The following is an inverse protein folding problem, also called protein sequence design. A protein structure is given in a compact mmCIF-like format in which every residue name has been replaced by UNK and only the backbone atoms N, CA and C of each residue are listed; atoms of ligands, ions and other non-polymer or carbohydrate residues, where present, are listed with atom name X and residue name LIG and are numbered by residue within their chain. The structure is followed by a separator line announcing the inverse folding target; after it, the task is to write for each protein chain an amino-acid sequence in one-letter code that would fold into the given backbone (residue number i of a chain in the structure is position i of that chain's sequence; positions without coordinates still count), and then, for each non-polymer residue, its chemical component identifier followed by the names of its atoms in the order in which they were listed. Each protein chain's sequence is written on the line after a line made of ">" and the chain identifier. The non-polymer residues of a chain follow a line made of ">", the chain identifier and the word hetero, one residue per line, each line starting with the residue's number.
data_IF_313939207290
#
_entry.id   IF_313939207290
#
_cell.length_a   1.000
_cell.length_b   1.000
_cell.length_c   1.000
_cell.angle_alpha   90.00
_cell.angle_beta   90.00
_cell.angle_gamma   90.00
#
_symmetry.space_group_name_H-M   'P 1'
#
loop_
_entity.id
_entity.type
_entity.pdbx_description
1 polymer ?
#
# COMPACT_ATOMS: atom_id res chain seq x y z
N UNK A 1 63.80 63.98 -33.87
CA UNK A 1 62.30 64.36 -33.24
C UNK A 1 61.04 63.77 -33.39
N UNK A 2 61.30 62.47 -34.42
CA UNK A 2 60.52 61.78 -35.09
C UNK A 2 60.01 60.13 -34.02
N UNK A 3 60.84 59.95 -33.09
CA UNK A 3 60.86 58.94 -32.20
C UNK A 3 60.27 59.11 -30.84
N UNK A 4 60.27 60.56 -30.28
CA UNK A 4 59.58 60.59 -29.16
C UNK A 4 58.42 60.92 -29.85
N UNK A 5 57.75 61.80 -30.61
CA UNK A 5 56.40 61.78 -31.37
C UNK A 5 55.43 60.52 -31.34
N UNK A 6 56.23 59.14 -32.07
CA UNK A 6 55.68 57.69 -32.38
C UNK A 6 55.26 57.28 -30.57
N UNK A 7 56.58 57.33 -30.08
CA UNK A 7 55.92 56.92 -28.34
C UNK A 7 55.10 57.58 -27.90
N UNK A 8 54.78 58.37 -28.03
CA UNK A 8 53.88 59.79 -27.64
C UNK A 8 52.57 59.10 -28.48
N UNK A 9 52.59 58.99 -29.24
CA UNK A 9 51.21 58.10 -29.89
C UNK A 9 50.80 56.59 -29.48
N UNK A 10 51.94 56.07 -29.53
CA UNK A 10 51.56 54.83 -28.53
C UNK A 10 51.34 54.71 -27.39
N UNK A 11 51.99 55.80 -26.57
CA UNK A 11 51.92 55.55 -25.02
C UNK A 11 49.98 56.05 -25.11
N UNK A 12 49.79 56.88 -26.00
CA UNK A 12 48.00 57.45 -26.25
C UNK A 12 47.14 56.02 -26.42
N UNK A 13 47.68 55.16 -27.16
CA UNK A 13 46.62 54.18 -28.00
C UNK A 13 47.00 53.11 -26.48
N UNK A 14 48.08 52.91 -25.88
CA UNK A 14 48.15 52.03 -24.65
C UNK A 14 47.02 52.17 -23.63
N UNK A 15 47.35 53.46 -23.87
CA UNK A 15 46.52 54.16 -22.58
C UNK A 15 44.64 53.75 -22.68
N UNK A 16 44.37 54.17 -24.10
CA UNK A 16 42.68 53.96 -24.75
C UNK A 16 42.92 52.45 -24.51
N UNK A 17 43.58 51.63 -25.14
CA UNK A 17 43.20 50.15 -24.99
C UNK A 17 43.16 49.45 -23.13
N UNK A 18 43.85 50.27 -22.34
CA UNK A 18 44.11 49.79 -21.07
C UNK A 18 42.87 50.14 -20.58
N UNK A 19 42.33 51.46 -20.92
CA UNK A 19 40.93 51.59 -20.09
C UNK A 19 39.76 51.25 -20.60
N UNK A 20 39.58 50.40 -22.18
CA UNK A 20 38.54 49.99 -22.47
C UNK A 20 39.01 48.51 -22.19
N UNK A 21 39.86 47.87 -21.66
CA UNK A 21 39.91 46.35 -20.91
C UNK A 21 39.67 46.39 -19.49
N UNK A 22 40.19 47.92 -19.28
CA UNK A 22 39.73 47.81 -17.17
C UNK A 22 37.84 48.14 -17.79
N UNK A 23 37.54 48.90 -18.29
CA UNK A 23 35.79 48.83 -18.87
C UNK A 23 35.16 47.45 -19.04
N UNK A 24 35.84 46.42 -19.61
CA UNK A 24 35.36 45.28 -20.15
C UNK A 24 35.19 44.61 -18.90
N UNK A 25 36.72 44.12 -18.01
CA UNK A 25 37.09 43.70 -16.69
C UNK A 25 35.95 43.97 -15.97
N UNK A 26 35.66 45.17 -15.39
CA UNK A 26 34.53 45.85 -14.27
C UNK A 26 33.03 45.16 -14.94
N UNK A 27 32.68 45.14 -16.14
CA UNK A 27 31.90 44.48 -16.62
C UNK A 27 31.84 42.84 -16.52
N UNK A 28 32.54 42.21 -16.84
CA UNK A 28 33.06 40.80 -16.78
C UNK A 28 32.92 40.76 -15.73
N UNK A 29 33.50 41.03 -14.45
CA UNK A 29 33.16 40.89 -13.33
C UNK A 29 31.89 41.03 -12.52
N UNK A 30 31.36 42.24 -12.86
CA UNK A 30 29.93 42.07 -12.77
C UNK A 30 28.57 41.12 -13.32
N UNK A 31 29.13 40.58 -14.36
CA UNK A 31 28.13 39.96 -14.70
C UNK A 31 28.33 38.06 -14.12
N UNK A 32 29.93 38.30 -13.67
CA UNK A 32 30.18 36.97 -13.07
C UNK A 32 29.04 36.72 -11.72
N UNK A 33 29.79 37.98 -11.16
CA UNK A 33 28.56 37.89 -9.33
C UNK A 33 27.39 37.52 -9.64
N UNK A 34 26.40 38.45 -10.55
CA UNK A 34 25.44 38.26 -10.61
C UNK A 34 25.01 36.94 -11.39
N UNK A 35 25.44 36.00 -11.61
CA UNK A 35 25.55 34.94 -12.36
C UNK A 35 25.74 33.79 -11.02
N UNK A 36 26.93 34.29 -10.56
CA UNK A 36 27.14 33.42 -8.86
C UNK A 36 26.16 33.24 -7.73
N UNK A 37 25.41 34.54 -8.00
CA UNK A 37 24.30 34.76 -6.66
C UNK A 37 23.12 34.12 -7.09
N UNK A 38 22.85 33.90 -8.86
CA UNK A 38 21.53 33.51 -9.42
C UNK A 38 22.11 31.78 -9.13
N UNK A 39 22.91 31.63 -9.42
CA UNK A 39 23.23 30.03 -9.19
C UNK A 39 23.08 29.68 -7.74
N UNK A 40 23.67 30.79 -6.76
CA UNK A 40 23.76 30.26 -4.97
C UNK A 40 22.08 30.32 -4.62
N UNK A 41 20.94 30.85 -5.77
CA UNK A 41 19.94 30.90 -4.74
C UNK A 41 19.24 29.55 -4.54
N UNK A 42 18.66 29.11 -3.24
CA UNK A 42 17.69 28.02 -3.33
C UNK A 42 16.48 28.17 -2.56
N UNK A 43 15.37 27.08 -2.15
CA UNK A 43 14.58 27.70 -1.13
C UNK A 43 14.77 28.04 -0.07
N UNK A 44 15.65 27.89 0.69
CA UNK A 44 16.67 28.49 2.11
C UNK A 44 17.03 29.83 1.83
N UNK A 45 17.49 30.45 1.14
CA UNK A 45 17.74 32.29 0.82
C UNK A 45 16.88 32.68 -0.29
N UNK A 46 15.80 32.18 -0.83
CA UNK A 46 14.96 32.77 -1.40
C UNK A 46 13.62 32.32 -1.44
N UNK A 47 12.79 33.48 -1.68
CA UNK A 47 11.33 32.85 -1.48
C UNK A 47 11.03 31.77 -2.55
N UNK A 48 11.42 31.22 -3.27
CA UNK A 48 10.99 30.12 -4.56
C UNK A 48 11.02 29.06 -4.04
N UNK A 49 9.83 28.04 -4.55
CA UNK A 49 9.37 27.00 -4.03
C UNK A 49 10.58 26.43 -3.98
N UNK A 50 11.07 24.89 -3.16
CA UNK A 50 11.48 23.74 -3.14
C UNK A 50 11.66 23.11 -4.26
N UNK A 51 10.82 22.86 -5.39
CA UNK A 51 10.68 22.27 -6.27
C UNK A 51 11.41 22.85 -7.38
N UNK A 52 12.49 23.64 -7.23
CA UNK A 52 12.89 24.44 -8.34
C UNK A 52 14.39 24.13 -8.01
N UNK A 53 14.92 23.92 -6.74
CA UNK A 53 16.25 23.51 -6.57
C UNK A 53 16.71 22.59 -7.51
N UNK A 54 17.79 22.78 -7.85
CA UNK A 54 18.77 21.91 -9.08
C UNK A 54 19.60 21.52 -8.22
N UNK A 55 19.58 19.96 -8.25
CA UNK A 55 20.14 19.13 -7.50
C UNK A 55 19.12 19.40 -6.43
N UNK A 56 18.50 18.00 -6.16
CA UNK A 56 17.62 17.10 -5.04
C UNK A 56 18.82 16.83 -4.65
N UNK A 57 19.80 17.56 -3.84
CA UNK A 57 20.11 16.54 -2.41
C UNK A 57 19.42 16.94 -1.49
N UNK A 58 18.29 15.93 -1.53
CA UNK A 58 17.48 15.53 -0.44
C UNK A 58 18.22 15.93 1.26
N UNK A 59 17.85 16.60 1.80
CA UNK A 59 19.15 16.52 3.25
C UNK A 59 19.10 14.94 3.84
N UNK A 60 19.75 14.28 3.87
CA UNK A 60 20.37 13.00 4.28
C UNK A 60 18.86 13.07 5.46
N UNK A 61 17.91 12.10 5.61
CA UNK A 61 16.66 11.83 6.18
C UNK A 61 17.64 11.89 7.80
N UNK A 62 17.06 13.00 8.83
CA UNK A 62 17.60 12.91 9.76
C UNK A 62 16.12 12.63 10.53
N UNK A 63 16.17 11.31 11.23
CA UNK A 63 15.42 10.76 11.99
C UNK A 63 14.99 12.03 13.28
N UNK A 64 14.01 12.08 12.84
CA UNK A 64 13.22 13.37 14.01
C UNK A 64 12.78 12.91 15.17
N UNK A 65 12.75 10.97 15.31
CA UNK A 65 12.71 10.27 16.74
C UNK A 65 13.53 10.94 17.42
N UNK A 66 13.44 11.56 18.90
CA UNK A 66 14.70 11.27 20.26
C UNK A 66 15.21 9.73 19.95
N UNK A 67 16.82 10.22 20.34
CA UNK A 67 17.46 9.03 20.36
C UNK A 67 17.57 8.50 21.65
N UNK A 68 16.48 7.66 21.66
CA UNK A 68 16.45 6.63 22.79
C UNK A 68 17.47 5.89 23.73
N UNK A 69 17.70 5.76 24.55
CA UNK A 69 19.14 4.58 25.10
C UNK A 69 18.21 3.01 24.85
N UNK A 70 17.28 2.94 24.67
CA UNK A 70 16.00 1.95 24.67
C UNK A 70 16.60 0.78 23.22
N UNK A 71 16.96 -0.20 23.79
CA UNK A 71 17.59 -1.25 22.27
C UNK A 71 16.76 -1.61 21.67
N UNK A 72 17.05 -1.86 20.24
CA UNK A 72 16.06 -2.50 19.86
C UNK A 72 15.39 -4.05 19.75
N UNK A 73 14.14 -4.55 20.35
CA UNK A 73 13.46 -5.36 21.07
C UNK A 73 12.80 -4.98 21.81
N UNK A 74 12.16 -6.22 22.58
CA UNK A 74 11.20 -6.08 23.72
C UNK A 74 12.41 -5.80 25.09
N UNK A 75 11.57 -4.46 25.23
CA UNK A 75 12.41 -4.01 26.97
C UNK A 75 12.33 -5.11 28.14
N UNK A 76 13.84 -4.00 28.59
CA UNK A 76 13.17 -4.84 29.77
C UNK A 76 12.04 -4.83 30.74
N UNK A 77 11.53 -5.78 31.35
CA UNK A 77 10.32 -5.86 32.16
C UNK A 77 8.94 -5.85 31.12
N UNK A 78 8.92 -5.91 29.86
CA UNK A 78 7.88 -5.82 29.25
C UNK A 78 7.65 -7.68 29.09
N UNK A 79 6.28 -7.59 29.83
CA UNK A 79 5.67 -9.07 29.41
C UNK A 79 5.55 -9.43 28.22
N UNK A 80 6.15 -10.67 28.48
CA UNK A 80 6.21 -11.92 27.33
C UNK A 80 4.38 -12.09 26.71
N UNK A 81 3.94 -12.13 25.49
CA UNK A 81 2.78 -12.94 25.53
C UNK A 81 3.35 -14.17 24.59
N UNK A 82 2.42 -15.57 25.35
CA UNK A 82 3.11 -16.68 25.19
C UNK A 82 1.74 -17.43 24.36
N UNK A 83 2.22 -17.76 23.37
CA UNK A 83 0.58 -18.41 22.53
C UNK A 83 0.02 -19.79 23.14
N UNK A 84 -1.27 -19.44 23.58
CA UNK A 84 -2.15 -19.82 24.84
C UNK A 84 -2.87 -20.92 24.45
N UNK A 85 -3.24 -21.89 25.15
CA UNK A 85 -4.27 -23.42 24.84
C UNK A 85 -5.78 -22.63 23.94
N UNK A 86 -5.85 -22.88 23.31
CA UNK A 86 -7.58 -22.69 23.13
C UNK A 86 -8.39 -23.75 23.63
N UNK A 87 -9.16 -23.21 24.66
CA UNK A 87 -10.13 -24.13 25.33
C UNK A 87 -10.87 -25.24 24.69
N UNK A 88 -11.40 -24.73 23.45
CA UNK A 88 -11.95 -25.27 22.08
C UNK A 88 -11.47 -25.61 21.25
N UNK A 89 -10.89 -26.57 20.84
CA UNK A 89 -10.52 -26.65 19.23
C UNK A 89 -11.15 -27.01 18.61
N UNK A 90 -10.83 -26.69 17.36
CA UNK A 90 -11.78 -27.21 16.26
C UNK A 90 -12.03 -29.10 15.80
N UNK A 91 -10.93 -29.89 16.37
CA UNK A 91 -10.76 -31.16 16.21
C UNK A 91 -9.82 -31.49 17.19
N UNK A 92 -9.97 -33.07 17.55
CA UNK A 92 -9.47 -33.76 19.01
C UNK A 92 -8.89 -34.98 18.22
N UNK A 93 -7.88 -35.08 17.98
CA UNK A 93 -7.34 -36.09 17.26
C UNK A 93 -6.74 -37.03 18.87
N UNK A 94 -7.03 -38.22 19.04
CA UNK A 94 -6.46 -38.73 19.73
C UNK A 94 -5.49 -40.29 19.59
N UNK A 95 -4.98 -40.03 20.02
CA UNK A 95 -3.67 -41.43 20.02
C UNK A 95 -3.40 -42.11 21.36
N UNK A 96 -4.81 -43.21 20.98
CA UNK A 96 -4.43 -44.33 22.07
C UNK A 96 -3.33 -45.18 21.57
N UNK A 97 -2.66 -45.85 21.95
CA UNK A 97 -1.42 -46.89 22.27
C UNK A 97 -2.29 -48.04 22.05
N UNK A 98 -2.24 -48.80 20.79
CA UNK A 98 -3.15 -49.91 20.46
C UNK A 98 -2.87 -50.97 21.29
N UNK A 99 -1.05 -51.27 21.96
CA UNK A 99 -0.25 -52.45 22.97
C UNK A 99 0.68 -51.27 23.40
N UNK A 100 1.06 -52.42 25.21
CA UNK A 100 1.89 -51.91 25.60
C UNK A 100 2.87 -51.62 25.06
N UNK A 101 3.94 -50.60 25.32
CA UNK A 101 5.12 -50.15 24.86
C UNK A 101 6.07 -50.77 25.79
N UNK A 102 5.99 -51.66 26.35
CA UNK A 102 6.80 -52.57 27.06
C UNK A 102 7.18 -53.96 26.69
N UNK A 103 5.70 -54.70 27.11
CA UNK A 103 5.60 -56.07 26.96
C UNK A 103 4.75 -56.15 25.41
N UNK A 104 4.40 -55.44 24.78
CA UNK A 104 3.52 -55.42 23.29
C UNK A 104 2.25 -56.24 23.40
N UNK A 105 1.46 -56.58 24.74
CA UNK A 105 0.39 -56.92 24.93
C UNK A 105 -1.06 -55.88 24.29
N UNK A 106 -1.67 -56.33 23.91
CA UNK A 106 -2.73 -55.19 23.02
C UNK A 106 -3.58 -54.63 24.33
N UNK A 107 -3.91 -53.23 24.28
CA UNK A 107 -4.62 -52.43 24.72
C UNK A 107 -5.74 -52.13 24.70
N UNK A 108 -7.24 -53.04 25.21
CA UNK A 108 -8.39 -52.76 24.28
C UNK A 108 -8.69 -51.32 24.64
N UNK A 109 -10.18 -51.09 23.87
CA UNK A 109 -10.20 -49.52 24.00
C UNK A 109 -10.97 -49.25 25.04
N UNK A 110 -11.88 -50.43 26.27
CA UNK A 110 -12.54 -50.35 27.02
C UNK A 110 -11.60 -49.84 28.40
N UNK A 111 -10.32 -49.92 28.21
CA UNK A 111 -9.44 -49.61 29.32
C UNK A 111 -9.15 -48.00 29.28
N UNK A 112 -9.42 -47.19 30.54
CA UNK A 112 -9.42 -45.70 30.43
C UNK A 112 -7.92 -45.15 30.42
N UNK A 113 -8.19 -44.29 30.01
CA UNK A 113 -6.57 -43.69 30.02
C UNK A 113 -6.51 -42.98 31.38
N UNK A 114 -5.98 -43.07 32.09
CA UNK A 114 -5.45 -42.47 33.25
C UNK A 114 -4.71 -40.80 33.87
N UNK A 115 -4.03 -40.25 32.66
CA UNK A 115 -3.87 -39.05 32.03
C UNK A 115 -3.77 -38.76 30.71
N UNK A 116 -4.20 -37.91 30.52
CA UNK A 116 -4.05 -37.25 28.48
C UNK A 116 -3.02 -36.64 28.75
N UNK A 117 -1.93 -36.29 28.15
CA UNK A 117 -1.18 -35.02 27.45
C UNK A 117 -1.80 -34.17 26.60
N UNK A 118 -1.86 -33.33 26.69
CA UNK A 118 -2.32 -32.22 25.58
C UNK A 118 -1.16 -31.69 24.64
N UNK A 119 -1.73 -31.52 23.48
CA UNK A 119 -0.77 -30.36 22.84
C UNK A 119 -1.49 -29.97 21.68
N UNK A 120 -1.17 -28.66 21.16
CA UNK A 120 -2.06 -28.33 20.25
C UNK A 120 -1.16 -27.58 19.24
N UNK A 121 -1.68 -27.84 18.00
CA UNK A 121 -1.17 -27.14 16.73
C UNK A 121 -2.10 -26.17 16.17
N UNK A 122 -1.67 -24.52 15.94
CA UNK A 122 -2.81 -23.34 15.47
C UNK A 122 -2.28 -24.01 13.70
N UNK A 123 -3.11 -24.32 13.01
CA UNK A 123 -2.73 -25.02 11.65
C UNK A 123 -3.75 -24.16 10.78
N UNK A 124 -3.32 -23.30 9.55
CA UNK A 124 -4.25 -23.25 8.39
C UNK A 124 -5.21 -24.35 7.62
N UNK A 125 -6.28 -23.78 7.42
CA UNK A 125 -6.49 -25.09 6.58
C UNK A 125 -6.28 -25.13 5.32
N UNK A 126 -6.83 -25.88 4.26
CA UNK A 126 -6.61 -25.94 3.14
C UNK A 126 -6.75 -24.84 2.21
N UNK A 127 -5.50 -23.98 1.73
CA UNK A 127 -5.72 -22.62 1.13
C UNK A 127 -6.07 -23.06 -0.51
N UNK A 128 -7.16 -23.35 -0.78
CA UNK A 128 -7.75 -23.55 -2.33
C UNK A 128 -9.18 -23.60 -2.61
N UNK A 129 -9.50 -22.61 -3.82
CA UNK A 129 -11.08 -22.55 -3.85
C UNK A 129 -11.46 -23.83 -4.08
N UNK A 130 -12.80 -23.56 -3.60
CA UNK A 130 -13.85 -24.37 -3.95
C UNK A 130 -14.96 -23.69 -5.43
N UNK A 131 -15.68 -25.13 -5.65
CA UNK A 131 -16.79 -24.40 -7.03
C UNK A 131 -17.91 -25.27 -6.17
N UNK A 132 -19.25 -24.48 -6.30
CA UNK A 132 -20.19 -24.75 -5.97
C UNK A 132 -21.18 -24.53 -6.83
N UNK A 133 -21.35 -26.54 -7.55
CA UNK A 133 -22.68 -26.03 -8.61
C UNK A 133 -23.90 -26.09 -7.92
N UNK A 134 -24.91 -24.95 -8.89
CA UNK A 134 -26.19 -24.32 -8.45
C UNK A 134 -26.81 -25.84 -9.60
N UNK A 135 -27.67 -26.45 -9.38
CA UNK A 135 -28.74 -27.10 -9.89
C UNK A 135 -29.95 -26.65 -9.71
N UNK A 136 -30.53 -26.55 -10.79
CA UNK A 136 -32.32 -26.03 -11.02
C UNK A 136 -32.68 -27.49 -11.87
N UNK A 137 -33.43 -28.32 -11.11
CA UNK A 137 -34.12 -29.55 -11.71
C UNK A 137 -35.99 -29.01 -12.19
N UNK A 138 -35.70 -29.72 -13.69
CA UNK A 138 -37.46 -29.36 -14.12
C UNK A 138 -37.49 -30.65 -14.20
N UNK A 139 -39.17 -30.74 -13.23
CA UNK A 139 -39.96 -31.88 -13.20
C UNK A 139 -41.25 -31.63 -13.37
N UNK A 140 -41.68 -32.49 -14.01
CA UNK A 140 -42.76 -32.75 -15.11
C UNK A 140 -44.16 -32.99 -13.41
N UNK A 141 -45.11 -31.99 -13.69
CA UNK A 141 -46.07 -32.84 -12.55
C UNK A 141 -47.12 -33.97 -12.82
N UNK A 142 -47.19 -34.91 -12.01
CA UNK A 142 -47.83 -36.36 -12.62
C UNK A 142 -49.37 -35.75 -12.61
N UNK A 143 -49.81 -34.55 -11.58
CA UNK A 143 -51.71 -34.24 -11.69
C UNK A 143 -51.41 -33.54 -12.92
N UNK A 144 -50.92 -33.16 -13.38
CA UNK A 144 -51.51 -31.94 -14.62
C UNK A 144 -50.64 -31.98 -16.04
N UNK A 145 -49.45 -32.64 -15.95
CA UNK A 145 -48.60 -32.55 -16.98
C UNK A 145 -47.59 -31.56 -17.31
N UNK A 146 -47.35 -30.16 -16.24
CA UNK A 146 -46.91 -29.46 -16.59
C UNK A 146 -45.61 -29.37 -16.23
N UNK A 147 -44.61 -28.54 -16.77
CA UNK A 147 -43.02 -28.83 -15.95
C UNK A 147 -42.79 -27.67 -15.64
N UNK A 148 -42.40 -27.61 -14.26
CA UNK A 148 -42.00 -27.13 -13.51
C UNK A 148 -40.54 -26.94 -12.68
N UNK A 149 -39.73 -25.55 -12.98
CA UNK A 149 -38.16 -25.88 -12.83
C UNK A 149 -37.81 -24.81 -11.69
N UNK A 150 -37.02 -25.69 -10.90
CA UNK A 150 -36.74 -24.50 -9.43
C UNK A 150 -35.69 -23.39 -9.97
N UNK A 151 -35.78 -22.46 -8.79
CA UNK A 151 -35.00 -21.16 -9.21
C UNK A 151 -33.78 -21.13 -8.81
N UNK A 152 -32.75 -20.01 -9.39
CA UNK A 152 -31.58 -20.14 -8.72
C UNK A 152 -31.60 -18.97 -7.59
N UNK A 153 -30.63 -18.94 -6.82
CA UNK A 153 -30.56 -18.34 -5.65
C UNK A 153 -30.65 -16.86 -6.39
N UNK A 154 -30.86 -15.57 -5.71
CA UNK A 154 -30.73 -13.99 -6.49
C UNK A 154 -29.19 -13.47 -6.67
N UNK A 155 -28.38 -14.12 -5.80
CA UNK A 155 -26.99 -13.77 -6.05
C UNK A 155 -26.37 -14.89 -7.01
N UNK A 156 -26.62 -15.39 -7.31
CA UNK A 156 -26.50 -16.46 -8.76
C UNK A 156 -26.89 -16.80 -9.69
N UNK A 157 -26.33 -15.33 -10.48
CA UNK A 157 -26.88 -15.00 -11.67
C UNK A 157 -26.29 -15.12 -13.08
N UNK A 158 -25.20 -15.76 -13.19
CA UNK A 158 -24.68 -16.00 -14.12
C UNK A 158 -24.30 -17.51 -14.09
N UNK A 159 -23.96 -18.38 -15.37
CA UNK A 159 -23.61 -19.47 -15.01
C UNK A 159 -22.33 -19.93 -14.97
N UNK A 160 -21.32 -19.06 -14.70
CA UNK A 160 -20.31 -19.43 -13.91
C UNK A 160 -20.15 -17.60 -13.72
N UNK A 161 -19.20 -17.36 -12.38
CA UNK A 161 -19.30 -16.39 -11.31
C UNK A 161 -18.19 -16.72 -10.59
N UNK A 162 -17.19 -15.89 -9.72
CA UNK A 162 -16.78 -15.78 -8.90
C UNK A 162 -17.44 -15.61 -7.56
N UNK A 163 -17.69 -16.19 -6.53
CA UNK A 163 -18.36 -16.01 -4.90
C UNK A 163 -18.29 -15.03 -4.59
N UNK A 164 -19.07 -14.37 -3.41
CA UNK A 164 -18.77 -13.36 -2.83
C UNK A 164 -17.69 -12.96 -1.65
N UNK A 165 -17.03 -14.16 -1.45
CA UNK A 165 -16.02 -14.45 -0.25
C UNK A 165 -14.20 -13.98 -1.46
N UNK A 166 -14.48 -14.45 -2.48
CA UNK A 166 -13.49 -13.74 -3.50
C UNK A 166 -13.69 -12.76 -3.54
N UNK A 167 -14.37 -11.80 -4.43
CA UNK A 167 -14.71 -10.28 -4.10
C UNK A 167 -14.33 -10.12 -2.73
N UNK A 168 -14.37 -10.06 -2.12
CA UNK A 168 -14.24 -9.59 -0.53
C UNK A 168 -12.98 -9.64 -0.23
N UNK A 169 -12.25 -10.73 -0.54
CA UNK A 169 -11.20 -11.00 -0.19
C UNK A 169 -10.10 -10.21 -0.81
N UNK A 170 -10.51 -9.78 -2.65
CA UNK A 170 -9.87 -9.26 -3.41
C UNK A 170 -9.78 -7.39 -3.12
N UNK A 171 -10.93 -7.36 -2.32
CA UNK A 171 -10.92 -5.61 -2.23
C UNK A 171 -10.54 -5.33 -1.12
N UNK A 172 -9.99 -6.15 -0.14
CA UNK A 172 -9.59 -5.71 1.25
C UNK A 172 -7.84 -6.07 0.84
N UNK A 173 -7.53 -7.37 0.51
CA UNK A 173 -6.02 -7.17 -0.55
C UNK A 173 -5.57 -5.81 -0.87
N UNK A 174 -6.74 -5.31 -2.15
CA UNK A 174 -6.27 -3.83 -2.68
C UNK A 174 -6.02 -2.65 -1.45
N UNK A 175 -6.88 -2.51 -0.95
CA UNK A 175 -7.57 -1.79 -0.62
C UNK A 175 -6.74 -1.63 0.77
N UNK A 176 -6.78 -2.01 1.92
CA UNK A 176 -6.13 -2.41 3.65
C UNK A 176 -4.72 -2.47 3.09
N UNK A 177 -4.44 -4.00 1.83
CA UNK A 177 -3.26 -4.34 2.56
C UNK A 177 -2.38 -3.86 1.17
N UNK A 178 -2.80 -2.91 0.26
CA UNK A 178 -2.28 -2.37 -0.63
C UNK A 178 -1.36 -3.15 -1.67
N UNK A 179 -1.88 -4.58 -1.55
CA UNK A 179 -1.33 -5.40 -3.03
C UNK A 179 -1.48 -4.62 -4.16
N UNK A 180 -0.06 -5.07 -4.71
CA UNK A 180 -0.35 -4.44 -6.32
C UNK A 180 -1.26 -5.58 -7.17
N UNK A 181 -2.09 -5.14 -8.44
CA UNK A 181 -3.08 -6.17 -8.92
C UNK A 181 -2.21 -7.89 -9.39
N UNK A 182 -0.66 -7.39 -10.02
CA UNK A 182 0.03 -8.57 -10.34
C UNK A 182 0.46 -9.67 -9.04
N UNK A 183 0.86 -8.73 -8.27
CA UNK A 183 0.92 -9.70 -6.93
C UNK A 183 -0.31 -9.97 -6.61
N UNK A 184 -1.15 -9.81 -5.96
CA UNK A 184 -2.82 -10.15 -5.39
C UNK A 184 -3.06 -10.84 -6.37
N UNK A 185 -2.78 -11.37 -7.81
CA UNK A 185 -3.36 -12.22 -8.84
C UNK A 185 -2.89 -13.53 -8.60
N UNK A 186 -0.86 -13.25 -8.53
CA UNK A 186 0.10 -14.02 -8.30
C UNK A 186 -0.63 -14.65 -6.58
N UNK A 187 -0.62 -13.84 -5.79
CA UNK A 187 -0.65 -14.67 -4.51
C UNK A 187 -2.36 -15.52 -4.39
N UNK A 188 -3.31 -15.04 -5.44
CA UNK A 188 -4.62 -16.01 -5.27
C UNK A 188 -4.66 -17.18 -6.27
N UNK A 189 -3.54 -17.20 -7.51
CA UNK A 189 -3.06 -18.56 -7.85
C UNK A 189 -2.14 -19.60 -7.09
N UNK A 190 -1.46 -18.83 -6.27
CA UNK A 190 -0.10 -19.21 -5.59
C UNK A 190 -0.99 -20.20 -3.90
N UNK A 191 -1.71 -19.03 -3.70
CA UNK A 191 -2.45 -19.74 -2.01
C UNK A 191 -3.50 -20.20 -2.41
N UNK A 192 -4.31 -20.09 -3.10
CA UNK A 192 -5.81 -20.32 -3.71
C UNK A 192 -6.13 -21.04 -4.50
N UNK A 193 -5.25 -21.50 -5.48
CA UNK A 193 -5.32 -22.30 -6.95
C UNK A 193 -6.24 -21.60 -7.65
N UNK A 194 -6.12 -20.01 -7.32
CA UNK A 194 -7.04 -19.44 -7.90
C UNK A 194 -6.72 -18.28 -8.80
N UNK A 195 -6.87 -19.02 -9.97
CA UNK A 195 -6.35 -18.01 -11.69
C UNK A 195 -7.16 -16.89 -12.02
N UNK A 196 -7.11 -15.92 -11.85
CA UNK A 196 -7.97 -14.80 -11.95
C UNK A 196 -6.98 -13.75 -13.04
N UNK A 197 -7.53 -12.93 -13.34
CA UNK A 197 -7.08 -11.61 -14.27
C UNK A 197 -6.90 -10.67 -13.83
N UNK A 198 -5.86 -9.88 -13.57
CA UNK A 198 -6.22 -8.26 -13.33
C UNK A 198 -7.43 -7.08 -13.35
N UNK A 199 -7.91 -7.92 -14.71
CA UNK A 199 -9.25 -7.02 -15.04
C UNK A 199 -10.44 -7.20 -14.38
N UNK A 200 -10.54 -8.33 -14.07
CA UNK A 200 -11.29 -8.96 -12.99
C UNK A 200 -11.45 -8.66 -11.50
N UNK A 201 -9.60 -8.12 -11.11
CA UNK A 201 -9.86 -7.67 -9.95
C UNK A 201 -10.18 -6.13 -10.04
N UNK A 202 -10.15 -5.23 -10.80
CA UNK A 202 -10.58 -4.15 -10.95
C UNK A 202 -11.67 -3.94 -11.20
N UNK A 203 -12.37 -4.86 -11.93
CA UNK A 203 -13.95 -4.89 -11.80
C UNK A 203 -14.41 -5.37 -10.53
N UNK A 204 -13.77 -5.74 -9.38
CA UNK A 204 -14.73 -6.10 -8.10
C UNK A 204 -14.13 -4.83 -7.61
N UNK A 205 -13.14 -4.11 -7.70
CA UNK A 205 -13.30 -3.29 -7.30
C UNK A 205 -14.19 -2.10 -7.25
N UNK A 206 -13.94 -1.58 -8.82
CA UNK A 206 -15.37 -0.88 -8.96
C UNK A 206 -16.57 -1.02 -8.68
N UNK A 207 -17.39 -2.15 -8.86
CA UNK A 207 -18.35 -2.81 -8.10
C UNK A 207 -18.74 -2.53 -6.33
N UNK A 208 -17.39 -2.70 -6.08
CA UNK A 208 -17.74 -2.35 -4.34
C UNK A 208 -17.45 -1.05 -4.26
N UNK A 209 -16.67 -0.42 -4.62
CA UNK A 209 -16.78 1.47 -4.76
C UNK A 209 -18.32 1.97 -5.07
N UNK A 210 -19.02 1.69 -6.31
CA UNK A 210 -20.33 1.59 -6.24
C UNK A 210 -21.20 1.44 -5.57
N UNK A 211 -21.24 0.27 -4.50
CA UNK A 211 -21.73 -0.18 -3.20
C UNK A 211 -21.75 0.45 -2.11
N UNK A 212 -19.84 0.92 -2.10
CA UNK A 212 -20.14 2.00 -0.73
C UNK A 212 -20.05 3.20 -1.04
N UNK A 213 -20.57 3.84 -2.37
CA UNK A 213 -20.75 5.40 -2.39
C UNK A 213 -21.86 5.79 -1.98
N UNK A 214 -22.98 5.34 -1.78
CA UNK A 214 -24.32 6.15 -0.54
C UNK A 214 -23.52 5.99 1.23
N UNK A 215 -22.70 5.09 1.55
CA UNK A 215 -21.64 5.83 2.82
C UNK A 215 -20.94 6.88 2.76
N UNK A 216 -19.95 6.65 1.48
CA UNK A 216 -18.91 7.68 1.25
C UNK A 216 -19.97 8.73 1.08
N UNK A 217 -20.84 9.01 0.20
CA UNK A 217 -21.55 10.39 0.31
C UNK A 217 -22.38 10.85 1.51
N UNK A 218 -22.42 9.68 2.71
CA UNK A 218 -22.95 10.30 3.81
C UNK A 218 -22.39 11.07 4.79
N UNK A 219 -20.65 9.96 4.44
CA UNK A 219 -19.71 10.82 5.17
C UNK A 219 -19.40 12.18 4.93
N UNK A 220 -19.33 11.90 3.54
CA UNK A 220 -18.64 13.94 3.08
C UNK A 220 -19.91 14.69 3.06
N UNK A 221 -21.22 14.61 3.28
CA UNK A 221 -21.98 15.79 3.64
C UNK A 221 -21.86 15.53 5.50
N UNK A 222 -21.47 14.61 6.19
CA UNK A 222 -21.29 15.04 7.12
C UNK A 222 -20.38 15.90 7.83
N UNK A 223 -18.42 15.78 7.11
CA UNK A 223 -17.88 16.13 7.17
C UNK A 223 -17.90 18.03 6.73
N UNK A 224 -19.23 17.87 5.85
CA UNK A 224 -19.25 19.52 5.43
C UNK A 224 -20.08 20.49 6.34
N UNK A 225 -20.76 19.28 7.47
CA UNK A 225 -21.58 20.04 8.37
C UNK A 225 -21.01 20.69 9.26
N UNK A 226 -19.30 19.74 9.73
CA UNK A 226 -18.89 19.70 10.85
C UNK A 226 -18.50 21.09 11.59
N UNK A 227 -18.06 21.97 12.27
CA UNK A 227 -17.39 22.74 12.64
C UNK A 227 -16.34 23.18 12.85
N UNK A 228 -15.47 21.91 12.62
CA UNK A 228 -13.74 22.28 12.12
C UNK A 228 -13.79 20.85 11.44
N UNK A 229 -13.22 20.67 10.58
CA UNK A 229 -12.32 19.72 9.76
C UNK A 229 -11.30 19.82 9.46
N UNK A 230 -10.27 18.74 9.42
CA UNK A 230 -8.97 18.81 9.13
C UNK A 230 -8.63 18.17 7.29
N UNK A 231 -8.27 19.01 6.75
CA UNK A 231 -7.95 19.16 5.30
C UNK A 231 -6.48 18.69 4.99
N UNK A 232 -5.68 17.52 4.26
CA UNK A 232 -4.75 17.05 4.08
C UNK A 232 -5.14 16.83 2.25
N UNK A 233 -3.85 17.67 1.98
CA UNK A 233 -3.51 16.57 0.35
C UNK A 233 -2.31 15.73 0.00
N UNK A 234 -2.42 14.92 -0.63
CA UNK A 234 -1.09 14.06 -0.64
C UNK A 234 -0.81 13.90 -2.63
N UNK A 235 0.28 14.19 -3.15
CA UNK A 235 0.13 14.27 -4.44
C UNK A 235 0.96 13.27 -5.20
N UNK A 236 0.23 12.93 -5.96
CA UNK A 236 0.96 11.53 -6.51
C UNK A 236 1.27 11.73 -8.60
N UNK A 237 1.52 10.76 -9.03
CA UNK A 237 1.70 11.02 -10.38
C UNK A 237 1.13 9.80 -11.02
N UNK A 238 0.07 10.20 -11.87
CA UNK A 238 -0.71 9.24 -13.08
C UNK A 238 -0.28 9.90 -14.21
N UNK A 239 0.02 8.75 -15.09
CA UNK A 239 1.10 8.56 -16.73
C UNK A 239 1.88 10.23 -16.63
N UNK A 240 2.64 10.23 -15.92
CA UNK A 240 3.42 11.26 -15.69
C UNK A 240 2.91 12.96 -15.50
N UNK A 241 1.85 12.53 -15.10
CA UNK A 241 1.30 14.06 -14.79
C UNK A 241 0.67 13.79 -12.86
N UNK A 242 0.81 15.11 -12.96
CA UNK A 242 1.07 15.30 -10.93
C UNK A 242 -0.80 15.51 -10.93
N UNK A 243 -1.31 14.55 -9.89
CA UNK A 243 -2.45 14.34 -9.11
C UNK A 243 -2.26 14.73 -7.29
N UNK A 244 -3.97 14.90 -7.08
CA UNK A 244 -3.80 15.18 -5.79
C UNK A 244 -4.64 14.43 -5.29
N UNK A 245 -4.20 13.96 -4.21
CA UNK A 245 -5.49 13.19 -3.30
C UNK A 245 -5.70 14.16 -2.19
N UNK A 246 -6.94 14.24 -2.21
CA UNK A 246 -7.55 15.32 -1.07
C UNK A 246 -8.41 14.34 -0.12
N UNK A 247 -8.10 15.17 1.32
CA UNK A 247 -8.83 14.06 2.69
C UNK A 247 -8.96 15.52 3.23
N UNK A 248 -10.46 15.19 3.65
CA UNK A 248 -11.03 16.18 4.77
C UNK A 248 -11.25 15.46 6.14
N UNK A 249 -10.96 15.30 7.08
CA UNK A 249 -11.74 14.17 8.26
C UNK A 249 -11.81 15.56 9.74
N UNK A 250 -12.55 14.82 10.63
CA UNK A 250 -13.23 15.16 11.91
C UNK A 250 -12.48 14.19 12.76
N UNK A 251 -12.55 13.90 13.94
CA UNK A 251 -12.08 12.96 14.48
C UNK A 251 -12.79 11.49 14.82
N UNK A 252 -14.14 11.22 13.74
CA UNK A 252 -14.36 10.01 13.97
C UNK A 252 -15.05 10.01 12.23
N UNK A 253 -14.49 10.63 11.15
CA UNK A 253 -15.07 10.55 10.24
C UNK A 253 -13.94 11.10 8.98
N UNK A 254 -13.58 10.69 7.93
CA UNK A 254 -12.76 10.79 6.82
C UNK A 254 -13.59 10.67 5.68
N UNK A 255 -13.31 12.10 4.69
CA UNK A 255 -13.72 11.61 2.96
C UNK A 255 -12.34 12.21 2.69
#
# INVERSE_FOLDING_TARGET
>A
MDEVQQLRAENKQLKRENQELREKLTAAEAQIKQLIELLGQNSHNSSWPSSRDKGRQKPKPKSLRPQTERKAGGQEGHEGHTLEFNPKPDFIESHRPAQCGHCQAPLPEEIAASKVAKRQVFELPPLRYVTIEHQAETIICPCCGEATTGEFPVDVSNPVQYGSQVKRLSVYLRNEQFIPYERERQMLADLFELPISTGTLQNFLETAAENVKPATEAIKEAVKKAEVGHADETGFYINGKRAWLHTVSTPELTY
#
